data_IF_541279090816
#
_entry.id   IF_541279090816
#
_cell.length_a   1.000
_cell.length_b   1.000
_cell.length_c   1.000
_cell.angle_alpha   90.00
_cell.angle_beta   90.00
_cell.angle_gamma   90.00
#
_symmetry.space_group_name_H-M   'P 1'
#
loop_
_entity.id
_entity.type
_entity.pdbx_description
1 polymer ?
#
# COMPACT_ATOMS: atom_id res chain seq x y z
N UNK A 1 -20.93 -4.78 -28.15
CA UNK A 1 -22.16 -4.63 -26.46
C UNK A 1 -20.95 -5.37 -25.65
N UNK A 2 -20.55 -5.54 -24.44
CA UNK A 2 -20.10 -6.23 -23.68
C UNK A 2 -20.95 -7.55 -22.85
N UNK A 3 -20.20 -8.97 -23.31
CA UNK A 3 -20.83 -9.85 -22.93
C UNK A 3 -20.91 -9.98 -21.22
N UNK A 4 -22.31 -10.90 -20.94
CA UNK A 4 -22.48 -11.00 -19.85
C UNK A 4 -21.36 -11.39 -18.43
N UNK A 5 -20.30 -11.86 -19.22
CA UNK A 5 -19.21 -11.96 -18.18
C UNK A 5 -18.77 -10.68 -17.83
N UNK A 6 -18.03 -10.05 -19.14
CA UNK A 6 -17.73 -8.62 -18.94
C UNK A 6 -18.53 -7.81 -18.04
N UNK A 7 -20.13 -7.33 -18.43
CA UNK A 7 -21.20 -7.09 -17.59
C UNK A 7 -20.40 -7.20 -15.87
N UNK A 8 -20.52 -8.73 -15.79
CA UNK A 8 -20.80 -9.04 -14.04
C UNK A 8 -19.20 -8.53 -13.82
N UNK A 9 -17.79 -8.51 -14.46
CA UNK A 9 -16.73 -8.49 -14.13
C UNK A 9 -16.32 -6.92 -14.21
N UNK A 10 -17.23 -6.13 -14.94
CA UNK A 10 -17.47 -4.58 -14.70
C UNK A 10 -18.18 -3.72 -13.29
N UNK A 11 -19.44 -4.70 -13.23
CA UNK A 11 -19.66 -4.68 -11.66
C UNK A 11 -18.63 -4.83 -10.28
N UNK A 12 -17.99 -5.87 -10.73
CA UNK A 12 -17.21 -5.87 -9.62
C UNK A 12 -15.96 -5.22 -9.45
N UNK A 13 -15.55 -4.42 -10.44
CA UNK A 13 -14.74 -3.51 -10.32
C UNK A 13 -15.25 -2.13 -10.16
N UNK A 14 -16.31 -1.95 -10.28
CA UNK A 14 -17.39 -0.86 -10.42
C UNK A 14 -17.29 -0.78 -8.61
N UNK A 15 -17.68 -1.82 -7.59
CA UNK A 15 -17.30 -1.87 -6.25
C UNK A 15 -15.85 -1.71 -5.67
N UNK A 16 -16.56 -0.43 -5.17
CA UNK A 16 -15.41 0.21 -4.42
C UNK A 16 -14.66 -0.92 -3.16
N UNK A 17 -15.76 -1.77 -2.67
CA UNK A 17 -15.25 -2.50 -1.94
C UNK A 17 -14.19 -4.09 -2.60
N UNK A 18 -15.23 -4.37 -3.54
CA UNK A 18 -13.87 -5.24 -4.07
C UNK A 18 -12.41 -4.55 -4.48
N UNK A 19 -12.30 -3.62 -5.07
CA UNK A 19 -11.56 -3.31 -5.74
C UNK A 19 -10.48 -2.66 -4.57
N UNK A 20 -10.85 -2.31 -3.11
CA UNK A 20 -10.19 -1.79 -2.26
C UNK A 20 -9.69 -3.04 -1.45
N UNK A 21 -10.25 -4.60 -1.68
CA UNK A 21 -9.52 -5.64 -0.85
C UNK A 21 -8.64 -6.04 -1.71
N UNK A 22 -8.59 -5.90 -3.32
CA UNK A 22 -8.19 -6.09 -3.90
C UNK A 22 -6.39 -5.65 -4.33
N UNK A 23 -6.74 -4.62 -4.05
CA UNK A 23 -5.09 -3.54 -4.01
C UNK A 23 -4.39 -3.85 -2.25
N UNK A 24 -5.83 -3.98 -1.60
CA UNK A 24 -5.14 -4.27 -0.27
C UNK A 24 -4.33 -5.58 -0.32
N UNK A 25 -5.00 -6.95 -1.06
CA UNK A 25 -3.85 -8.09 -1.06
C UNK A 25 -2.88 -7.92 -2.07
N UNK A 26 -3.18 -7.11 -2.89
CA UNK A 26 -1.70 -6.67 -3.90
C UNK A 26 -0.82 -6.03 -2.74
N UNK A 27 -0.83 -5.17 -2.39
CA UNK A 27 -0.02 -4.26 -1.13
C UNK A 27 0.63 -4.93 -0.29
N UNK A 28 -0.49 -5.84 0.06
CA UNK A 28 0.20 -7.12 1.29
C UNK A 28 1.13 -7.85 1.02
N UNK A 29 1.13 -8.46 0.07
CA UNK A 29 1.97 -9.51 -1.38
C UNK A 29 2.89 -8.86 -1.50
N UNK A 30 2.82 -7.05 -2.02
CA UNK A 30 4.24 -6.74 -2.16
C UNK A 30 4.85 -6.34 -0.59
N UNK A 31 3.97 -6.20 0.26
CA UNK A 31 4.70 -5.51 1.59
C UNK A 31 5.39 -7.04 2.34
N UNK A 32 5.24 -8.23 1.87
CA UNK A 32 5.59 -9.55 2.55
C UNK A 32 6.74 -9.67 1.86
N UNK A 33 6.69 -9.56 0.60
CA UNK A 33 8.20 -10.16 -0.38
C UNK A 33 8.76 -8.87 0.06
N UNK A 34 8.58 -7.75 0.12
CA UNK A 34 9.66 -6.50 0.83
C UNK A 34 10.01 -6.47 2.02
N UNK A 35 9.16 -6.63 3.40
CA UNK A 35 9.66 -7.11 4.51
C UNK A 35 10.63 -8.88 4.68
N UNK A 36 10.17 -9.39 3.50
CA UNK A 36 11.37 -10.54 3.39
C UNK A 36 12.91 -10.17 2.91
N UNK A 37 12.87 -9.89 2.25
CA UNK A 37 14.00 -8.91 1.14
C UNK A 37 14.33 -8.19 2.57
N UNK A 38 14.52 -7.15 3.09
CA UNK A 38 14.81 -6.49 3.96
C UNK A 38 15.41 -7.47 5.25
N UNK A 39 14.15 -8.05 6.04
CA UNK A 39 14.97 -8.68 7.07
C UNK A 39 16.21 -9.58 6.08
N UNK A 40 16.56 -10.45 5.05
CA UNK A 40 17.13 -10.96 4.17
C UNK A 40 18.77 -10.27 4.31
N UNK A 41 19.10 -8.93 4.37
CA UNK A 41 20.00 -7.68 3.88
C UNK A 41 19.98 -7.35 5.23
N UNK A 42 19.08 -6.92 6.42
CA UNK A 42 19.63 -7.23 7.55
C UNK A 42 19.83 -7.91 8.25
N UNK A 43 21.73 -8.98 8.30
CA UNK A 43 21.70 -9.86 8.71
C UNK A 43 23.00 -9.23 9.03
N UNK A 44 22.92 -8.33 10.15
CA UNK A 44 24.44 -8.12 11.03
C UNK A 44 24.90 -9.56 11.80
N UNK A 45 26.01 -10.25 11.03
CA UNK A 45 27.08 -10.61 11.49
C UNK A 45 27.85 -10.37 12.45
N UNK A 46 27.15 -10.34 13.99
CA UNK A 46 27.54 -9.96 14.94
C UNK A 46 26.50 -9.62 16.27
N UNK A 47 26.36 -10.81 16.76
CA UNK A 47 26.14 -11.43 18.19
C UNK A 47 27.10 -12.71 18.61
N UNK A 48 28.49 -12.60 18.90
CA UNK A 48 29.47 -13.31 19.12
C UNK A 48 29.08 -13.86 20.46
N UNK A 49 27.58 -14.47 21.14
CA UNK A 49 27.75 -15.28 22.53
C UNK A 49 26.61 -16.17 21.93
N UNK A 50 26.05 -16.36 20.87
CA UNK A 50 24.70 -16.97 20.67
C UNK A 50 24.84 -18.23 19.89
N UNK A 51 24.77 -19.50 20.13
CA UNK A 51 24.55 -20.67 19.08
C UNK A 51 24.16 -20.77 17.90
N UNK A 52 24.77 -20.82 16.99
CA UNK A 52 24.11 -20.81 14.89
C UNK A 52 22.86 -21.33 15.24
N UNK A 53 22.14 -22.22 15.74
CA UNK A 53 20.92 -22.22 15.67
C UNK A 53 19.86 -21.70 16.59
N UNK A 54 20.66 -21.08 17.44
CA UNK A 54 19.60 -19.80 18.05
C UNK A 54 19.48 -18.16 17.55
N UNK A 55 20.96 -18.27 17.05
CA UNK A 55 20.74 -17.05 15.87
C UNK A 55 19.93 -16.99 14.53
N UNK A 56 19.42 -18.34 13.76
CA UNK A 56 19.00 -18.81 12.61
C UNK A 56 17.45 -18.61 13.45
N UNK A 57 17.11 -19.00 14.69
CA UNK A 57 15.58 -19.37 15.17
C UNK A 57 15.67 -17.64 15.38
N UNK A 58 16.48 -17.02 15.63
CA UNK A 58 16.33 -15.53 16.34
C UNK A 58 15.68 -14.06 15.00
N UNK A 59 16.75 -14.81 14.22
CA UNK A 59 16.47 -14.09 12.73
C UNK A 59 15.12 -14.87 11.73
N UNK A 60 15.42 -15.92 11.62
CA UNK A 60 14.14 -15.94 11.33
C UNK A 60 12.33 -15.61 12.00
N UNK A 61 12.47 -15.31 13.16
CA UNK A 61 11.39 -14.93 14.00
C UNK A 61 11.48 -13.22 13.63
N UNK A 62 12.77 -12.57 13.91
CA UNK A 62 12.08 -11.17 13.32
C UNK A 62 12.13 -10.75 11.99
N UNK A 63 12.63 -11.72 11.39
CA UNK A 63 12.07 -11.29 9.48
C UNK A 63 11.01 -11.82 9.24
N UNK A 64 10.09 -12.99 9.81
CA UNK A 64 8.83 -12.92 10.17
C UNK A 64 7.89 -11.68 11.10
N UNK A 65 8.43 -11.47 11.78
CA UNK A 65 7.81 -10.32 12.47
C UNK A 65 7.84 -9.30 12.00
N UNK A 66 9.33 -8.57 11.22
CA UNK A 66 9.28 -7.98 10.01
C UNK A 66 8.32 -7.81 8.85
N UNK A 67 8.31 -8.92 8.23
CA UNK A 67 7.42 -9.22 6.84
C UNK A 67 5.74 -9.00 7.12
N UNK A 68 5.74 -9.30 8.60
CA UNK A 68 3.62 -9.50 8.41
C UNK A 68 4.13 -7.62 8.90
N UNK A 69 4.75 -7.07 9.83
CA UNK A 69 3.76 -5.33 9.60
C UNK A 69 4.12 -4.71 8.53
N UNK A 70 5.07 -5.18 7.94
CA UNK A 70 5.15 -4.56 6.61
C UNK A 70 3.92 -4.75 5.34
N UNK A 71 3.41 -6.37 5.53
CA UNK A 71 2.34 -7.11 4.92
C UNK A 71 1.62 -6.12 5.17
N UNK A 72 0.59 -5.82 6.61
CA UNK A 72 0.20 -5.08 7.07
C UNK A 72 -0.29 -3.69 6.73
N UNK A 73 1.14 -3.05 6.81
CA UNK A 73 1.33 -1.66 6.29
C UNK A 73 1.03 -1.60 4.99
N UNK A 74 1.81 -2.25 4.27
CA UNK A 74 1.52 -2.24 2.75
C UNK A 74 -0.10 -2.44 2.15
N UNK A 75 -0.90 -3.08 2.84
CA UNK A 75 -2.33 -3.61 2.80
C UNK A 75 -2.89 -2.71 3.13
N UNK A 76 -2.63 -1.74 4.40
CA UNK A 76 -3.95 -1.40 4.38
C UNK A 76 -3.57 0.20 3.68
N UNK A 77 -2.63 0.51 3.23
CA UNK A 77 -1.78 1.53 2.15
C UNK A 77 -3.31 1.30 1.12
N UNK A 78 -2.81 0.23 0.53
CA UNK A 78 -3.72 -0.21 -0.91
C UNK A 78 -4.92 -0.23 -0.72
N UNK A 79 -5.57 -0.73 0.66
CA UNK A 79 -6.82 -0.77 0.57
C UNK A 79 -7.66 1.02 0.42
N UNK A 80 -6.98 1.66 1.41
CA UNK A 80 -6.79 3.10 1.74
C UNK A 80 -6.75 3.84 0.47
N UNK A 81 -5.99 4.14 -0.33
CA UNK A 81 -5.56 4.32 -1.39
C UNK A 81 -6.99 3.97 -2.58
N UNK A 82 -7.19 2.97 -2.93
CA UNK A 82 -8.33 2.36 -3.79
C UNK A 82 -9.51 2.71 -3.47
N UNK A 83 -9.92 2.77 -2.20
CA UNK A 83 -11.28 3.12 -1.28
C UNK A 83 -11.43 4.62 -1.60
N UNK A 84 -10.44 5.45 -1.44
CA UNK A 84 -10.49 6.89 -1.52
C UNK A 84 -10.59 7.37 -3.14
N UNK A 85 -9.51 6.76 -4.01
CA UNK A 85 -10.03 7.11 -5.35
C UNK A 85 -11.35 6.76 -5.41
N UNK A 86 -11.97 4.95 -5.31
CA UNK A 86 -13.25 4.70 -5.98
C UNK A 86 -14.09 5.67 -5.19
N UNK A 87 -14.19 6.02 -3.96
CA UNK A 87 -15.46 6.72 -3.28
C UNK A 87 -15.65 8.33 -3.79
N UNK A 88 -14.31 9.10 -4.64
CA UNK A 88 -14.04 10.22 -4.77
C UNK A 88 -14.71 10.40 -6.38
N UNK A 89 -14.18 9.46 -7.01
CA UNK A 89 -14.89 8.84 -8.38
C UNK A 89 -15.89 8.64 -8.74
N UNK A 90 -17.06 7.99 -7.54
CA UNK A 90 -18.73 7.89 -7.67
C UNK A 90 -19.10 9.22 -7.19
N UNK A 91 -18.30 10.18 -6.36
CA UNK A 91 -19.11 11.56 -6.03
C UNK A 91 -18.58 12.34 -7.10
N UNK A 92 -17.65 12.77 -7.60
CA UNK A 92 -17.21 13.84 -8.74
C UNK A 92 -17.84 13.28 -10.24
N UNK A 93 -17.94 11.75 -10.34
CA UNK A 93 -17.99 11.02 -12.18
C UNK A 93 -17.04 11.46 -12.56
N UNK A 94 -16.07 11.81 -12.56
CA UNK A 94 -14.61 12.47 -13.30
C UNK A 94 -13.47 11.42 -12.55
N UNK A 95 -12.42 10.69 -13.68
CA UNK A 95 -11.50 10.49 -13.16
C UNK A 95 -10.69 11.51 -13.34
N UNK A 96 -9.58 11.90 -12.65
CA UNK A 96 -8.83 12.99 -12.89
C UNK A 96 -7.94 12.94 -12.17
N UNK A 97 -6.36 13.90 -12.04
CA UNK A 97 -5.30 13.60 -11.19
C UNK A 97 -5.56 14.29 -9.78
N UNK A 98 -6.45 15.19 -9.65
CA UNK A 98 -7.51 15.79 -8.51
C UNK A 98 -8.09 14.80 -7.61
N UNK A 99 -8.57 13.79 -8.07
CA UNK A 99 -8.44 12.19 -7.31
C UNK A 99 -7.60 11.63 -6.58
N UNK A 100 -7.11 11.03 -7.63
CA UNK A 100 -5.09 10.99 -6.60
C UNK A 100 -4.43 11.44 -5.80
N UNK A 101 -4.71 12.81 -5.90
CA UNK A 101 -4.04 13.66 -5.07
C UNK A 101 -4.91 13.25 -3.52
N UNK A 102 -6.01 13.47 -3.72
CA UNK A 102 -7.20 13.67 -2.57
C UNK A 102 -6.58 11.98 -1.99
N UNK A 103 -6.95 11.04 -2.74
CA UNK A 103 -6.80 9.54 -2.40
C UNK A 103 -5.33 9.31 -1.72
N UNK A 104 -4.16 9.96 -2.26
CA UNK A 104 -2.94 10.16 -1.84
C UNK A 104 -2.85 10.59 -0.23
N UNK A 105 -3.42 11.80 -0.53
CA UNK A 105 -3.52 12.35 0.53
C UNK A 105 -4.45 11.57 1.95
N UNK A 106 -5.51 11.19 1.31
CA UNK A 106 -5.97 10.18 2.94
C UNK A 106 -5.43 9.89 3.17
N UNK A 107 -4.94 8.98 2.25
CA UNK A 107 -3.82 7.55 2.26
C UNK A 107 -2.86 8.09 3.15
N UNK A 108 -2.07 8.76 3.22
CA UNK A 108 -0.78 9.55 3.71
C UNK A 108 -0.82 10.27 5.31
N UNK A 109 -1.95 10.95 5.18
CA UNK A 109 -2.61 11.34 6.50
C UNK A 109 -3.12 10.38 7.30
N UNK A 110 -3.62 9.49 7.03
CA UNK A 110 -4.59 8.71 7.81
C UNK A 110 -3.39 7.30 8.24
N UNK A 111 -2.16 7.02 7.73
CA UNK A 111 -1.32 6.15 8.11
C UNK A 111 -0.25 6.62 9.04
N UNK A 112 -0.27 8.01 8.44
CA UNK A 112 0.39 9.13 9.73
C UNK A 112 -0.14 9.87 10.59
N UNK A 113 -1.53 9.68 11.07
CA UNK A 113 -2.23 9.93 11.89
C UNK A 113 -1.84 9.88 13.17
N UNK A 114 -1.16 8.76 13.52
CA UNK A 114 -0.20 8.22 15.15
C UNK A 114 0.78 9.11 15.23
N UNK A 115 1.02 9.28 14.32
CA UNK A 115 2.50 10.68 14.49
C UNK A 115 2.21 12.15 14.71
N UNK A 116 0.93 12.32 15.08
CA UNK A 116 0.63 13.54 15.60
C UNK A 116 -0.43 14.07 14.07
N UNK A 117 -0.22 15.77 14.35
CA UNK A 117 -0.86 16.52 12.84
C UNK A 117 -0.33 17.13 12.44
N UNK A 118 1.21 17.22 12.81
CA UNK A 118 2.68 17.43 11.92
C UNK A 118 2.79 16.21 10.75
N UNK A 119 2.66 15.07 11.73
CA UNK A 119 2.90 13.84 10.76
C UNK A 119 2.17 13.49 9.84
N UNK A 120 0.82 13.94 10.34
CA UNK A 120 0.13 13.60 9.00
C UNK A 120 -0.21 14.96 7.35
N UNK A 121 -0.02 16.25 8.01
CA UNK A 121 -0.09 16.85 7.01
C UNK A 121 1.32 16.66 6.09
N UNK A 122 2.23 16.11 6.63
CA UNK A 122 4.00 15.85 5.75
C UNK A 122 3.21 14.09 5.43
N UNK A 123 2.67 13.73 5.76
CA UNK A 123 2.05 12.52 5.33
C UNK A 123 1.15 12.56 3.82
N UNK A 124 0.14 13.20 4.44
CA UNK A 124 -0.66 13.83 3.22
C UNK A 124 -0.28 14.54 1.84
N UNK A 125 1.35 15.41 2.32
CA UNK A 125 1.65 16.33 1.40
C UNK A 125 2.33 15.34 0.03
N UNK A 126 3.29 14.37 1.19
CA UNK A 126 4.06 13.41 0.33
C UNK A 126 3.25 12.47 -0.43
N UNK A 127 2.45 11.86 0.02
CA UNK A 127 1.74 10.68 -0.93
C UNK A 127 0.98 11.31 -1.70
N UNK A 128 0.53 12.69 -1.46
CA UNK A 128 -0.43 13.28 -2.41
C UNK A 128 -0.06 13.80 -3.68
N UNK A 129 1.85 14.51 -3.52
CA UNK A 129 2.82 14.56 -4.49
C UNK A 129 3.29 13.49 -4.89
N UNK A 130 3.70 12.41 -4.78
CA UNK A 130 3.87 10.55 -5.57
C UNK A 130 3.25 10.40 -5.94
N UNK A 131 1.73 10.09 -5.71
CA UNK A 131 0.38 9.86 -6.31
C UNK A 131 0.58 10.51 -7.30
N UNK A 132 0.71 11.83 -7.79
CA UNK A 132 0.18 12.85 -8.91
C UNK A 132 1.20 12.83 -9.71
N UNK A 133 2.48 12.42 -9.44
CA UNK A 133 3.80 12.01 -9.91
C UNK A 133 3.70 11.10 -10.57
N UNK A 134 3.50 9.72 -10.08
CA UNK A 134 3.40 8.43 -11.15
C UNK A 134 2.16 8.72 -11.65
N UNK A 135 1.03 9.35 -11.71
CA UNK A 135 -0.66 9.39 -12.57
C UNK A 135 0.40 10.17 -13.85
N UNK A 136 1.27 11.33 -13.71
CA UNK A 136 1.96 12.27 -14.66
C UNK A 136 2.88 11.44 -15.49
N UNK A 137 3.67 10.51 -14.49
CA UNK A 137 4.24 9.55 -15.19
C UNK A 137 3.64 8.63 -16.41
N UNK A 138 2.64 7.85 -15.86
CA UNK A 138 1.91 7.19 -16.59
C UNK A 138 1.56 7.71 -17.86
N UNK A 139 0.65 8.74 -17.42
CA UNK A 139 -0.26 9.33 -18.50
C UNK A 139 0.79 9.95 -19.89
N UNK A 140 2.08 9.96 -19.59
CA UNK A 140 3.51 10.98 -20.70
C UNK A 140 4.14 9.56 -21.01
N UNK A 141 3.44 8.32 -20.52
CA UNK A 141 4.07 7.19 -21.04
C UNK A 141 3.33 6.13 -22.37
N UNK A 142 1.72 6.23 -22.03
CA UNK A 142 0.84 5.50 -22.58
C UNK A 142 0.26 6.66 -23.60
#
# INVERSE_FOLDING_TARGET
>A
MPTIEEIRAQEVWNNCAVCAVTSGVMGGGLGLMMGLFLGALDNPITHDTMTARQQFVFTAKQMGQRSWNSCKTFAVMGLVFSAAECIVEKARAKHDTVNTAIAGCVTGGSMSARGGPKAACIGCAGFATFSVLIEKFFDRHT
#
